data_IF_354723333364
#
_entry.id   IF_354723333364
#
_cell.length_a   1.000
_cell.length_b   1.000
_cell.length_c   1.000
_cell.angle_alpha   90.00
_cell.angle_beta   90.00
_cell.angle_gamma   90.00
#
_symmetry.space_group_name_H-M   'P 1'
#
loop_
_entity.id
_entity.type
_entity.pdbx_description
1 polymer ?
#
# COMPACT_ATOMS: atom_id res chain seq x y z
N UNK A 1 14.93 -30.83 18.50
CA UNK A 1 13.60 -29.99 17.58
C UNK A 1 14.54 -28.95 16.73
N UNK A 2 13.81 -29.02 15.69
CA UNK A 2 14.79 -28.22 14.13
C UNK A 2 14.09 -26.97 14.57
N UNK A 3 14.96 -25.92 14.09
CA UNK A 3 14.67 -24.35 13.83
C UNK A 3 13.10 -24.31 13.62
N UNK A 4 12.77 -24.91 12.32
CA UNK A 4 11.40 -24.76 11.96
C UNK A 4 10.51 -25.41 12.90
N UNK A 5 10.36 -25.93 13.87
CA UNK A 5 9.48 -26.38 14.92
C UNK A 5 9.69 -25.46 16.07
N UNK A 6 10.67 -25.05 16.30
CA UNK A 6 10.62 -24.20 17.34
C UNK A 6 10.76 -22.84 17.34
N UNK A 7 10.39 -22.03 15.51
CA UNK A 7 9.45 -20.53 15.60
C UNK A 7 8.33 -21.35 15.23
N UNK A 8 7.84 -22.56 14.64
CA UNK A 8 6.22 -22.66 14.74
C UNK A 8 5.56 -22.81 16.13
N UNK A 9 6.03 -23.55 16.88
CA UNK A 9 5.45 -23.37 18.39
C UNK A 9 5.61 -22.10 18.70
N UNK A 10 6.47 -21.32 18.45
CA UNK A 10 6.38 -19.68 19.32
C UNK A 10 5.16 -19.08 18.59
N UNK A 11 4.86 -18.94 17.45
CA UNK A 11 4.04 -18.97 16.65
C UNK A 11 2.82 -19.08 16.34
N UNK A 12 2.44 -20.74 17.16
CA UNK A 12 0.92 -21.23 17.72
C UNK A 12 0.98 -20.72 19.05
N UNK A 13 1.70 -20.30 20.32
CA UNK A 13 1.44 -19.81 21.71
C UNK A 13 1.06 -18.42 21.03
N UNK A 14 1.99 -17.33 20.02
CA UNK A 14 2.06 -15.99 19.75
C UNK A 14 -0.06 -15.96 19.49
N UNK A 15 -0.20 -16.77 18.73
CA UNK A 15 -1.53 -16.66 17.96
C UNK A 15 -2.46 -16.80 19.40
N UNK A 16 -2.48 -17.41 20.03
CA UNK A 16 -3.51 -17.72 21.21
C UNK A 16 -3.42 -16.64 22.14
N UNK A 17 -2.19 -15.99 22.74
CA UNK A 17 -1.91 -14.61 23.26
C UNK A 17 -2.58 -13.30 22.95
N UNK A 18 -2.71 -12.89 21.49
CA UNK A 18 -1.62 -11.85 20.98
C UNK A 18 -3.63 -11.52 20.57
N UNK A 19 -3.87 -10.40 20.55
CA UNK A 19 -5.21 -9.86 20.39
C UNK A 19 -5.16 -9.46 18.45
N UNK A 20 -4.31 -9.91 17.80
CA UNK A 20 -4.12 -9.95 16.63
C UNK A 20 -3.34 -10.95 15.86
N UNK A 21 -3.79 -12.14 16.22
CA UNK A 21 -2.78 -13.38 15.88
C UNK A 21 -1.87 -13.42 14.82
N UNK A 22 -2.37 -12.93 13.64
CA UNK A 22 -1.57 -13.32 12.34
C UNK A 22 -0.68 -11.78 11.94
N UNK A 23 -0.66 -10.81 13.06
CA UNK A 23 0.21 -9.78 12.89
C UNK A 23 1.58 -10.01 12.10
N UNK A 24 2.54 -11.15 12.69
CA UNK A 24 3.58 -11.67 12.58
C UNK A 24 4.00 -11.72 10.87
N UNK A 25 2.49 -12.08 9.80
CA UNK A 25 2.78 -12.22 8.55
C UNK A 25 3.42 -11.43 7.80
N UNK A 26 3.37 -9.99 8.74
CA UNK A 26 4.12 -8.76 8.14
C UNK A 26 5.56 -9.07 8.33
N UNK A 27 6.34 -9.87 8.77
CA UNK A 27 7.64 -10.13 8.99
C UNK A 27 8.06 -11.56 8.14
N UNK A 28 7.18 -12.47 7.40
CA UNK A 28 7.30 -13.57 6.61
C UNK A 28 7.10 -12.93 4.89
N UNK A 29 7.49 -14.33 4.21
CA UNK A 29 7.26 -14.15 2.81
C UNK A 29 8.52 -13.46 1.99
N UNK A 30 8.74 -12.83 1.16
CA UNK A 30 9.87 -12.74 -0.01
C UNK A 30 10.91 -13.48 0.04
N UNK A 31 10.80 -15.21 -0.10
CA UNK A 31 11.69 -16.13 -0.50
C UNK A 31 12.16 -16.17 -1.34
N UNK A 32 12.01 -15.66 -2.81
CA UNK A 32 12.48 -15.77 -4.04
C UNK A 32 13.88 -14.90 -3.86
N UNK A 33 13.99 -13.70 -3.28
CA UNK A 33 14.74 -12.74 -3.23
C UNK A 33 15.59 -12.80 -1.94
N UNK A 34 15.53 -13.66 -1.05
CA UNK A 34 15.84 -13.56 0.19
C UNK A 34 16.18 -14.85 0.89
N UNK A 35 17.78 -15.68 1.33
CA UNK A 35 17.91 -16.98 1.47
C UNK A 35 17.37 -17.78 3.02
N UNK A 36 16.77 -18.81 2.26
CA UNK A 36 15.93 -19.22 3.52
C UNK A 36 16.98 -20.98 3.69
N UNK A 37 18.23 -20.60 4.65
CA UNK A 37 18.64 -22.02 4.71
C UNK A 37 17.88 -22.47 5.71
N UNK A 38 16.90 -22.36 6.33
CA UNK A 38 16.38 -23.11 7.26
C UNK A 38 15.38 -23.75 6.84
N UNK A 39 14.66 -24.03 5.24
CA UNK A 39 13.61 -24.23 4.84
C UNK A 39 12.31 -24.28 5.32
N UNK A 40 12.04 -22.61 6.19
CA UNK A 40 11.02 -22.43 6.84
C UNK A 40 10.00 -22.12 5.48
N UNK A 41 8.50 -22.50 6.12
CA UNK A 41 7.60 -22.07 5.57
C UNK A 41 7.65 -20.60 5.27
N UNK A 42 6.46 -20.53 4.52
CA UNK A 42 6.96 -18.83 3.39
C UNK A 42 6.26 -18.08 4.69
N UNK A 43 4.93 -18.39 5.99
CA UNK A 43 4.30 -17.41 6.59
C UNK A 43 5.12 -17.81 8.05
N UNK A 44 6.58 -18.32 8.02
CA UNK A 44 7.22 -17.97 9.13
C UNK A 44 8.31 -17.35 9.15
N UNK A 45 8.24 -15.93 9.53
CA UNK A 45 9.38 -15.40 9.81
C UNK A 45 10.91 -15.93 10.28
N UNK A 46 11.84 -15.33 9.64
CA UNK A 46 13.15 -16.03 10.14
C UNK A 46 13.98 -15.22 11.03
N UNK A 47 14.04 -15.53 12.09
CA UNK A 47 14.91 -14.78 13.50
C UNK A 47 16.02 -15.53 14.16
N UNK A 48 16.64 -16.30 12.21
CA UNK A 48 18.34 -16.32 12.61
C UNK A 48 18.95 -15.76 11.93
N UNK A 49 18.73 -14.73 11.66
CA UNK A 49 19.26 -13.58 10.03
C UNK A 49 19.37 -12.71 11.14
N UNK A 50 20.55 -11.80 11.74
CA UNK A 50 21.15 -10.43 12.40
C UNK A 50 20.55 -9.67 11.39
N UNK A 51 19.89 -8.56 11.30
CA UNK A 51 19.62 -7.42 11.11
C UNK A 51 19.81 -6.91 9.82
N UNK A 52 19.20 -7.91 8.23
CA UNK A 52 19.39 -7.50 6.95
C UNK A 52 17.94 -7.62 6.34
N UNK A 53 17.07 -7.87 7.43
CA UNK A 53 15.48 -8.36 6.93
C UNK A 53 14.47 -7.76 7.64
N UNK A 54 14.23 -7.23 8.39
CA UNK A 54 13.36 -6.58 9.39
C UNK A 54 13.12 -5.31 8.30
N UNK A 55 11.19 -5.42 7.66
CA UNK A 55 11.62 -4.86 6.23
C UNK A 55 11.91 -3.56 6.91
N UNK A 56 12.81 -2.58 6.94
CA UNK A 56 12.57 -1.34 6.92
C UNK A 56 11.57 -0.57 5.94
N UNK A 57 10.87 -0.09 6.79
CA UNK A 57 9.19 0.81 6.08
C UNK A 57 8.18 -0.55 6.37
N UNK A 58 8.43 -1.26 7.57
CA UNK A 58 7.00 -1.63 8.13
C UNK A 58 5.59 -0.42 7.91
N UNK A 59 4.83 -1.03 7.59
CA UNK A 59 3.74 -0.45 7.25
C UNK A 59 3.17 -0.24 9.13
N UNK A 60 3.02 0.92 9.31
CA UNK A 60 2.81 1.30 10.75
C UNK A 60 1.64 0.47 11.12
N UNK A 61 1.65 -0.94 11.33
CA UNK A 61 0.44 -1.74 10.87
C UNK A 61 -0.64 -1.62 12.10
N UNK A 62 -0.69 -0.81 13.00
CA UNK A 62 -1.81 -0.77 13.94
C UNK A 62 -2.74 0.40 13.41
N UNK A 63 -2.36 1.59 12.16
CA UNK A 63 -3.59 2.11 11.19
C UNK A 63 -4.30 1.72 10.91
N UNK A 64 -4.25 0.04 10.45
CA UNK A 64 -5.17 -0.82 9.38
C UNK A 64 -5.92 -1.77 10.14
N UNK A 65 -7.45 -1.90 9.22
CA UNK A 65 -8.16 -3.18 10.15
C UNK A 65 -8.35 -3.73 8.67
N UNK A 66 -7.98 -3.83 8.27
CA UNK A 66 -8.41 -5.33 7.15
C UNK A 66 -9.28 -6.34 7.16
N UNK A 67 -9.43 -6.44 8.46
CA UNK A 67 -9.51 -8.16 8.60
C UNK A 67 -11.11 -7.60 9.24
N UNK A 68 -10.96 -5.99 9.88
CA UNK A 68 -12.14 -5.65 10.20
C UNK A 68 -14.01 -6.36 9.35
N UNK A 69 -14.48 -7.04 10.41
CA UNK A 69 -15.41 -7.34 10.38
C UNK A 69 -15.79 -9.09 9.64
N UNK A 70 -14.40 -9.82 9.67
CA UNK A 70 -14.03 -11.59 9.50
C UNK A 70 -14.35 -11.85 10.33
N UNK A 71 -14.33 -13.21 9.84
CA UNK A 71 -13.88 -14.10 11.14
C UNK A 71 -12.31 -14.39 11.05
N UNK A 72 -11.94 -14.65 12.15
CA UNK A 72 -10.33 -15.23 12.80
C UNK A 72 -10.76 -16.56 13.03
N UNK A 73 -10.17 -17.25 11.94
CA UNK A 73 -9.38 -18.56 12.45
C UNK A 73 -7.97 -18.70 11.61
N UNK A 74 -7.10 -19.58 12.63
CA UNK A 74 -5.96 -19.44 12.48
C UNK A 74 -5.60 -20.92 13.57
N UNK A 75 -5.16 -21.81 12.54
CA UNK A 75 -4.09 -22.92 13.08
C UNK A 75 -3.26 -23.44 12.74
N UNK A 76 -1.76 -24.00 13.31
CA UNK A 76 -0.81 -24.21 12.36
C UNK A 76 -1.26 -26.30 12.56
N UNK A 77 -1.31 -27.05 11.27
CA UNK A 77 -1.13 -28.58 10.81
C UNK A 77 -0.11 -29.13 11.29
N UNK A 78 -0.03 -30.25 11.47
CA UNK A 78 1.25 -31.32 11.73
C UNK A 78 2.56 -31.21 10.79
N UNK A 79 2.17 -30.33 9.56
CA UNK A 79 3.25 -30.60 8.63
C UNK A 79 3.44 -28.66 8.55
N UNK A 80 3.59 -28.22 9.34
CA UNK A 80 3.65 -26.42 9.46
C UNK A 80 3.14 -25.59 8.28
N UNK A 81 1.74 -26.54 8.20
CA UNK A 81 0.76 -25.83 7.04
C UNK A 81 0.05 -24.42 8.05
N UNK A 82 0.35 -22.93 7.92
CA UNK A 82 -0.77 -22.37 8.41
C UNK A 82 -2.18 -22.37 7.83
N UNK A 83 -2.92 -22.71 8.35
CA UNK A 83 -4.48 -22.64 8.15
C UNK A 83 -5.12 -21.36 8.49
N UNK A 84 -5.69 -20.27 7.36
CA UNK A 84 -6.43 -19.28 7.48
C UNK A 84 -7.97 -18.98 6.94
N UNK A 85 -8.12 -18.77 7.44
CA UNK A 85 -9.67 -18.05 7.35
C UNK A 85 -9.57 -16.90 6.30
N UNK A 86 -10.42 -16.59 5.35
CA UNK A 86 -10.21 -14.93 4.52
C UNK A 86 -10.92 -15.24 3.26
N UNK A 87 -10.59 -14.24 2.45
CA UNK A 87 -11.58 -13.91 1.52
C UNK A 87 -10.18 -13.63 -0.07
N UNK A 88 -10.22 -13.91 -1.36
CA UNK A 88 -9.85 -13.98 -2.02
C UNK A 88 -10.07 -12.79 -2.65
N UNK A 89 -9.52 -11.36 -2.62
CA UNK A 89 -10.07 -9.77 -3.54
C UNK A 89 -9.90 -9.62 -4.75
N UNK A 90 -8.44 -10.58 -5.21
CA UNK A 90 -8.53 -8.92 -6.35
C UNK A 90 -6.78 -10.52 -7.07
N UNK A 91 -6.50 -10.23 -8.05
CA UNK A 91 -5.25 -10.49 -8.62
C UNK A 91 -4.71 -10.23 -9.53
N UNK A 92 -3.02 -10.03 -8.97
CA UNK A 92 -2.46 -8.99 -9.82
C UNK A 92 -2.54 -9.16 -11.21
N UNK A 93 -2.62 -8.14 -12.14
CA UNK A 93 -2.11 -8.30 -13.62
C UNK A 93 -1.01 -7.36 -14.35
N UNK A 94 -0.24 -6.47 -13.05
CA UNK A 94 0.62 -6.11 -13.73
C UNK A 94 1.39 -5.43 -12.19
N UNK A 95 2.59 -5.73 -12.63
CA UNK A 95 3.88 -5.38 -11.89
C UNK A 95 4.68 -3.93 -12.25
N UNK A 96 4.81 -2.78 -11.45
CA UNK A 96 6.12 -2.18 -11.41
C UNK A 96 7.31 -2.79 -11.74
N UNK A 97 8.61 -1.80 -12.02
CA UNK A 97 10.00 -1.81 -12.18
C UNK A 97 10.39 -1.39 -10.71
N UNK A 98 11.46 -1.46 -9.79
CA UNK A 98 12.10 -1.71 -8.57
C UNK A 98 12.40 -0.43 -8.04
N UNK A 99 12.49 0.46 -9.66
CA UNK A 99 13.13 1.95 -8.94
C UNK A 99 12.20 3.34 -9.83
N UNK A 100 11.33 3.04 -9.02
CA UNK A 100 9.89 4.10 -8.95
C UNK A 100 10.60 5.24 -8.46
N UNK A 101 11.58 5.22 -7.55
CA UNK A 101 11.96 6.94 -7.18
C UNK A 101 13.48 7.39 -7.80
N UNK A 102 14.47 5.81 -8.50
CA UNK A 102 15.51 6.53 -9.16
C UNK A 102 16.07 6.83 -10.61
N UNK A 103 14.31 6.29 -10.87
CA UNK A 103 14.77 5.93 -12.65
C UNK A 103 13.76 6.71 -13.19
N UNK A 104 14.59 7.78 -14.52
CA UNK A 104 13.77 9.05 -14.93
C UNK A 104 12.32 8.21 -16.16
N UNK A 105 12.43 6.78 -15.80
CA UNK A 105 11.11 5.91 -16.14
C UNK A 105 10.01 6.22 -15.56
N UNK A 106 10.04 6.68 -14.22
CA UNK A 106 9.38 6.64 -12.58
C UNK A 106 8.50 8.69 -13.22
N UNK A 107 9.56 9.34 -13.93
CA UNK A 107 8.86 10.41 -14.32
C UNK A 107 7.83 10.37 -15.49
N UNK A 108 8.31 9.34 -16.32
CA UNK A 108 7.80 8.67 -17.76
C UNK A 108 6.32 8.10 -17.65
N UNK A 109 6.44 7.31 -16.08
CA UNK A 109 5.48 6.59 -15.61
C UNK A 109 4.37 7.42 -15.03
N UNK A 110 4.61 8.77 -14.16
CA UNK A 110 3.88 9.66 -14.01
C UNK A 110 3.37 10.72 -14.60
N UNK A 111 4.05 10.89 -16.10
CA UNK A 111 3.87 11.81 -16.88
C UNK A 111 2.74 11.26 -17.88
N UNK A 112 2.97 9.94 -18.08
CA UNK A 112 2.42 8.73 -18.61
C UNK A 112 0.57 8.75 -17.98
N UNK A 113 0.61 8.75 -16.82
CA UNK A 113 -0.11 8.54 -15.65
C UNK A 113 -0.96 10.01 -15.80
N UNK A 114 -0.01 11.03 -15.37
CA UNK A 114 -0.75 12.29 -15.96
C UNK A 114 -1.26 13.22 -17.26
N UNK A 115 -0.68 12.26 -18.11
CA UNK A 115 -1.19 13.13 -19.51
C UNK A 115 -2.39 12.13 -20.35
N UNK A 116 -1.82 10.86 -19.60
CA UNK A 116 -3.14 9.66 -20.12
C UNK A 116 -4.25 8.76 -19.17
N UNK A 117 -4.04 9.70 -17.69
CA UNK A 117 -5.43 8.82 -17.28
C UNK A 117 -6.12 10.24 -17.86
N UNK A 118 -7.10 9.09 -18.30
CA UNK A 118 -8.47 9.80 -18.37
C UNK A 118 -8.51 10.25 -17.20
N UNK A 119 -9.38 11.17 -17.14
CA UNK A 119 -9.53 12.64 -16.19
C UNK A 119 -11.01 12.40 -15.06
N UNK A 120 -11.28 11.35 -16.78
CA UNK A 120 -13.06 10.57 -16.16
C UNK A 120 -13.17 8.98 -15.47
N UNK A 121 -11.47 8.21 -15.42
CA UNK A 121 -11.60 7.25 -14.85
C UNK A 121 -11.71 7.32 -13.70
N UNK A 122 -13.02 6.87 -12.44
CA UNK A 122 -12.72 6.72 -11.22
C UNK A 122 -11.76 5.59 -10.44
N UNK A 123 -11.25 6.00 -9.56
CA UNK A 123 -10.50 4.22 -9.20
C UNK A 123 -11.78 3.79 -8.39
N UNK A 124 -11.79 2.42 -7.54
CA UNK A 124 -12.75 2.00 -7.64
C UNK A 124 -13.31 2.56 -6.56
N UNK A 125 -12.64 3.16 -5.37
CA UNK A 125 -13.43 3.80 -4.26
C UNK A 125 -13.87 4.72 -4.27
N UNK A 126 -13.93 5.59 -5.64
CA UNK A 126 -14.75 6.65 -5.64
C UNK A 126 -13.48 7.91 -5.82
N UNK A 127 -13.06 7.67 -5.68
CA UNK A 127 -11.85 9.05 -5.72
C UNK A 127 -11.32 9.00 -6.93
N UNK A 128 -10.51 9.87 -7.27
CA UNK A 128 -9.71 9.84 -9.47
C UNK A 128 -8.83 9.04 -9.02
N UNK A 129 -8.08 8.08 -9.76
CA UNK A 129 -7.27 7.02 -9.83
C UNK A 129 -5.79 7.55 -9.35
N UNK A 130 -5.58 9.10 -9.89
CA UNK A 130 -4.13 9.72 -9.55
C UNK A 130 -4.31 9.95 -7.74
N UNK A 131 -5.25 10.24 -6.89
CA UNK A 131 -5.19 10.41 -6.03
C UNK A 131 -4.90 9.09 -5.18
N UNK A 132 -5.64 7.52 -5.44
CA UNK A 132 -5.49 6.70 -5.02
C UNK A 132 -4.40 6.11 -5.60
N UNK A 133 -3.41 6.59 -6.74
CA UNK A 133 -1.70 6.32 -6.66
C UNK A 133 -0.85 6.63 -5.80
N UNK A 134 -1.46 8.06 -5.36
CA UNK A 134 -0.60 8.55 -4.63
C UNK A 134 -0.67 8.35 -2.90
N UNK A 135 -1.76 8.17 -2.96
CA UNK A 135 -2.17 7.55 -1.17
C UNK A 135 -1.45 6.08 -1.45
N UNK A 136 -1.71 5.18 -2.30
CA UNK A 136 -0.45 3.96 -2.20
C UNK A 136 0.66 4.30 -2.11
N UNK A 137 1.62 5.27 -2.96
CA UNK A 137 2.93 5.27 -2.78
C UNK A 137 3.26 5.59 -1.00
N UNK A 138 2.36 6.57 -0.41
CA UNK A 138 2.26 6.61 0.33
C UNK A 138 1.79 6.06 1.65
N UNK A 139 1.43 4.78 0.97
CA UNK A 139 0.61 4.03 2.37
C UNK A 139 -0.36 4.73 2.69
N UNK A 140 -0.85 5.58 2.21
CA UNK A 140 -1.85 6.81 3.08
C UNK A 140 -0.95 7.21 4.46
N UNK A 141 0.17 7.43 4.37
CA UNK A 141 0.84 8.01 5.69
C UNK A 141 1.53 9.21 5.47
N UNK A 142 0.98 10.32 6.30
CA UNK A 142 1.98 11.46 5.39
C UNK A 142 3.16 11.80 6.28
N UNK A 143 3.37 11.35 7.65
CA UNK A 143 4.78 11.38 8.80
C UNK A 143 5.06 9.92 9.35
N UNK A 144 6.36 9.41 9.26
CA UNK A 144 6.73 8.43 9.89
C UNK A 144 7.11 8.34 11.22
N UNK A 145 6.83 9.63 11.50
CA UNK A 145 7.39 10.23 13.23
C UNK A 145 5.72 10.68 14.03
N UNK A 146 4.82 10.92 13.35
CA UNK A 146 3.49 11.38 13.64
C UNK A 146 2.71 10.65 12.82
N UNK A 147 1.73 9.24 12.90
CA UNK A 147 1.06 8.63 11.56
C UNK A 147 -0.32 9.33 11.59
N UNK A 148 -0.52 9.66 11.01
CA UNK A 148 -2.15 10.36 10.23
C UNK A 148 -2.04 9.68 8.86
N UNK A 149 -3.55 9.57 8.68
CA UNK A 149 -3.54 8.59 7.79
C UNK A 149 -4.37 9.89 6.39
N UNK A 150 -4.20 10.01 5.09
CA UNK A 150 -4.88 11.03 4.29
C UNK A 150 -6.17 11.30 4.80
N UNK A 151 -6.92 10.41 4.62
CA UNK A 151 -8.27 10.23 5.01
C UNK A 151 -8.89 11.20 5.98
N UNK A 152 -8.28 10.90 6.92
CA UNK A 152 -8.32 11.69 8.58
C UNK A 152 -7.93 13.03 8.33
N UNK A 153 -7.75 13.88 6.97
CA UNK A 153 -7.22 15.40 6.90
C UNK A 153 -8.44 15.39 6.32
N UNK A 154 -9.28 17.16 6.70
CA UNK A 154 -9.58 17.97 5.96
C UNK A 154 -8.83 18.12 4.28
N UNK A 155 -10.09 18.22 3.70
CA UNK A 155 -9.91 18.00 1.89
C UNK A 155 -8.68 18.88 1.44
N UNK A 156 -8.74 20.39 2.37
CA UNK A 156 -7.98 21.25 1.73
C UNK A 156 -6.16 20.74 2.38
N UNK A 157 -6.24 20.07 3.38
CA UNK A 157 -5.13 20.15 4.08
C UNK A 157 -4.35 18.51 3.06
N UNK A 158 -5.29 17.53 2.76
CA UNK A 158 -5.16 16.74 1.36
C UNK A 158 -4.34 17.42 0.50
N UNK A 159 -5.48 18.07 0.10
CA UNK A 159 -5.11 18.90 -1.49
C UNK A 159 -3.76 19.40 -1.42
N UNK A 160 -3.22 20.07 -0.28
CA UNK A 160 -1.78 21.26 -0.18
C UNK A 160 -0.76 19.61 -0.17
N UNK A 161 -1.05 18.60 0.30
CA UNK A 161 -0.34 17.21 0.47
C UNK A 161 0.18 16.80 -0.79
N UNK A 162 -1.02 16.49 -1.73
CA UNK A 162 -0.30 16.07 -2.80
C UNK A 162 -0.09 16.98 -4.01
N UNK A 163 -0.77 17.78 -4.12
CA UNK A 163 0.03 19.16 -4.63
C UNK A 163 1.07 19.44 -4.70
N UNK A 164 1.89 19.20 -3.31
CA UNK A 164 3.33 19.54 -2.94
C UNK A 164 3.83 18.25 -3.78
N UNK A 165 3.75 16.87 -3.64
CA UNK A 165 4.42 16.09 -3.89
C UNK A 165 4.50 15.89 -5.39
N UNK A 166 3.25 16.19 -6.58
CA UNK A 166 3.58 16.34 -7.25
C UNK A 166 4.42 17.13 -8.11
N UNK A 167 4.65 18.81 -7.36
CA UNK A 167 5.44 19.94 -7.78
C UNK A 167 7.00 18.70 -7.79
N UNK A 168 7.07 18.31 -6.60
CA UNK A 168 8.51 17.59 -6.56
C UNK A 168 8.59 16.19 -7.79
N UNK A 169 7.38 15.99 -7.78
CA UNK A 169 7.72 14.99 -9.22
C UNK A 169 8.25 15.59 -10.93
N UNK A 170 7.91 16.84 -10.90
CA UNK A 170 7.79 17.94 -12.07
C UNK A 170 8.90 18.69 -12.00
N UNK A 171 9.62 18.84 -11.11
CA UNK A 171 10.63 19.82 -10.72
C UNK A 171 11.61 19.22 -11.56
N UNK A 172 12.12 17.85 -11.34
CA UNK A 172 13.19 17.42 -11.48
C UNK A 172 13.68 17.54 -13.50
N UNK A 173 13.06 17.74 -14.19
CA UNK A 173 13.14 18.61 -15.08
C UNK A 173 13.18 20.04 -14.51
N UNK A 174 14.11 20.78 -15.26
CA UNK A 174 14.62 22.30 -14.72
C UNK A 174 13.85 22.91 -15.73
N UNK A 175 12.52 22.88 -15.82
CA UNK A 175 11.82 24.08 -15.95
C UNK A 175 12.23 25.30 -15.29
N UNK A 176 12.19 26.17 -15.56
CA UNK A 176 12.55 27.63 -15.37
C UNK A 176 11.28 28.19 -15.43
N UNK A 177 10.30 28.15 -14.57
CA UNK A 177 8.88 28.10 -14.25
C UNK A 177 8.75 29.45 -14.09
N UNK A 178 9.95 30.05 -14.01
CA UNK A 178 10.15 31.99 -13.58
C UNK A 178 8.68 32.60 -13.32
N UNK A 179 7.62 32.50 -14.36
CA UNK A 179 6.57 33.53 -14.30
C UNK A 179 5.23 32.58 -13.28
N UNK A 180 4.84 33.80 -12.38
CA UNK A 180 4.15 33.17 -11.09
C UNK A 180 2.78 32.69 -11.74
N UNK A 181 2.17 33.28 -13.23
CA UNK A 181 1.30 33.01 -13.85
C UNK A 181 1.01 31.59 -13.76
N UNK A 182 2.20 30.79 -15.15
CA UNK A 182 2.03 29.86 -15.21
C UNK A 182 2.42 28.40 -13.97
N UNK A 183 2.90 28.95 -12.43
CA UNK A 183 2.72 28.26 -11.41
C UNK A 183 1.01 27.93 -11.02
N UNK A 184 0.24 29.37 -11.10
CA UNK A 184 -0.81 29.22 -10.74
C UNK A 184 -1.65 28.24 -11.67
N UNK A 185 -1.39 28.38 -12.90
CA UNK A 185 -2.29 27.53 -13.62
C UNK A 185 -1.68 25.84 -13.65
N UNK A 186 -0.19 25.34 -13.41
CA UNK A 186 -0.23 24.20 -12.63
C UNK A 186 -0.53 23.77 -11.56
N UNK A 187 -0.72 24.72 -10.43
CA UNK A 187 -1.42 24.32 -9.12
C UNK A 187 -2.81 24.29 -9.66
N UNK A 188 -3.43 25.11 -10.04
CA UNK A 188 -4.91 24.89 -10.45
C UNK A 188 -5.30 23.25 -11.26
N UNK A 189 -4.16 23.20 -12.42
CA UNK A 189 -4.21 21.82 -13.31
C UNK A 189 -3.80 20.69 -11.93
N UNK A 190 -3.06 20.62 -11.27
CA UNK A 190 -2.66 19.78 -9.73
C UNK A 190 -3.76 19.22 -9.40
N UNK A 191 -5.06 20.03 -8.75
CA UNK A 191 -6.19 20.01 -8.27
C UNK A 191 -7.04 19.38 -9.00
N UNK A 192 -7.05 19.98 -10.78
CA UNK A 192 -7.86 18.77 -11.19
C UNK A 192 -8.13 18.05 -11.70
N UNK A 193 -6.48 16.88 -11.67
CA UNK A 193 -6.59 15.49 -11.69
C UNK A 193 -6.83 14.89 -10.79
N UNK A 194 -6.62 15.82 -9.25
CA UNK A 194 -6.39 15.14 -7.73
C UNK A 194 -7.54 14.92 -7.76
N UNK A 195 -8.73 15.47 -8.01
CA UNK A 195 -9.84 15.81 -7.01
C UNK A 195 -11.26 15.77 -8.06
N UNK A 196 -12.30 14.94 -7.57
CA UNK A 196 -13.35 14.35 -8.46
C UNK A 196 -13.51 15.99 -8.63
N UNK A 197 -14.88 16.15 -9.20
CA UNK A 197 -15.51 17.67 -10.02
C UNK A 197 -16.54 17.68 -8.67
N UNK A 198 -17.23 16.58 -7.69
CA UNK A 198 -18.12 16.86 -6.39
C UNK A 198 -16.84 17.39 -5.47
N UNK A 199 -15.48 17.02 -5.29
CA UNK A 199 -14.56 17.56 -4.32
C UNK A 199 -14.27 18.48 -4.54
N UNK A 200 -14.49 18.98 -5.91
CA UNK A 200 -13.88 20.28 -5.96
C UNK A 200 -14.87 21.11 -6.07
N UNK A 201 -16.20 21.08 -5.91
CA UNK A 201 -17.28 21.80 -5.89
C UNK A 201 -17.35 21.95 -4.32
N UNK A 202 -16.75 21.39 -3.54
CA UNK A 202 -16.86 21.65 -1.84
C UNK A 202 -15.59 22.66 -1.51
N UNK A 203 -14.92 22.64 -2.75
CA UNK A 203 -13.48 24.01 -2.72
C UNK A 203 -14.49 24.81 -2.70
N UNK A 204 -15.12 25.56 -4.01
CA UNK A 204 -16.00 26.27 -4.56
C UNK A 204 -15.34 27.39 -4.39
N UNK A 205 -15.38 28.89 -3.71
CA UNK A 205 -14.63 29.79 -3.52
C UNK A 205 -13.10 29.49 -3.15
N UNK A 206 -12.79 28.35 -2.31
CA UNK A 206 -11.51 27.93 -1.94
C UNK A 206 -10.09 27.40 -2.16
N UNK A 207 -10.56 27.34 -3.93
CA UNK A 207 -9.72 27.18 -4.95
C UNK A 207 -8.81 27.54 -4.54
N UNK A 208 -8.74 28.90 -5.09
CA UNK A 208 -7.60 30.41 -5.32
C UNK A 208 -7.14 30.54 -4.01
N UNK A 209 -7.82 30.10 -3.33
CA UNK A 209 -6.70 30.77 -1.58
C UNK A 209 -5.81 29.33 -1.44
N UNK A 210 -6.56 27.90 -1.77
CA UNK A 210 -5.79 26.71 -1.54
C UNK A 210 -4.44 26.76 -2.76
N UNK A 211 -4.49 26.97 -3.71
CA UNK A 211 -3.82 27.46 -4.71
C UNK A 211 -2.70 28.24 -4.26
N UNK A 212 -3.16 29.76 -3.86
CA UNK A 212 -2.01 30.20 -2.98
C UNK A 212 -1.15 29.70 -1.58
N UNK A 213 -2.27 29.45 -1.07
CA UNK A 213 -1.29 28.66 0.37
C UNK A 213 -0.61 27.13 -0.02
N UNK A 214 -0.68 26.49 -1.02
CA UNK A 214 0.18 25.67 -1.86
C UNK A 214 1.65 26.21 -1.90
N UNK A 215 1.30 27.46 -2.89
CA UNK A 215 2.36 28.35 -3.19
C UNK A 215 3.31 28.66 -1.86
N UNK A 216 2.89 29.51 -0.90
CA UNK A 216 3.59 29.65 0.17
C UNK A 216 3.93 28.31 0.89
N UNK A 217 3.31 27.32 1.18
CA UNK A 217 4.12 25.78 1.30
C UNK A 217 5.40 25.35 0.69
N UNK A 218 5.23 25.27 -1.11
CA UNK A 218 6.14 24.86 -1.55
C UNK A 218 7.71 25.91 -1.58
N UNK A 219 7.51 27.02 -1.36
CA UNK A 219 8.57 28.00 -0.79
C UNK A 219 9.43 27.53 0.55
N UNK A 220 8.82 26.39 1.31
CA UNK A 220 9.16 26.01 2.83
C UNK A 220 9.85 24.72 2.61
N UNK A 221 10.91 24.85 2.31
CA UNK A 221 11.87 23.54 1.53
C UNK A 221 11.86 22.42 2.69
N UNK A 222 11.99 22.56 3.79
CA UNK A 222 12.15 21.81 5.26
C UNK A 222 11.41 20.35 5.28
N UNK A 223 9.80 21.04 4.65
CA UNK A 223 8.66 19.95 5.62
C UNK A 223 8.71 18.84 4.10
N UNK A 224 8.82 19.13 2.98
CA UNK A 224 8.91 18.61 1.70
C UNK A 224 9.73 17.95 1.67
N UNK A 225 11.30 18.32 1.66
CA UNK A 225 12.74 17.43 1.83
C UNK A 225 12.24 16.49 3.06
N UNK A 226 11.27 16.51 3.95
CA UNK A 226 11.13 15.71 4.52
C UNK A 226 10.17 14.36 4.62
N UNK A 227 9.05 14.71 3.85
CA UNK A 227 8.17 13.77 3.34
C UNK A 227 9.31 12.65 2.32
N UNK A 228 9.45 13.68 1.40
CA UNK A 228 10.65 12.68 0.39
C UNK A 228 11.86 11.75 0.87
N UNK A 229 12.35 12.53 2.03
CA UNK A 229 13.88 11.59 2.88
C UNK A 229 13.06 10.77 3.63
N UNK A 230 11.67 10.71 3.94
CA UNK A 230 10.93 8.98 4.93
C UNK A 230 10.76 8.33 3.91
N UNK A 231 10.94 8.29 2.24
CA UNK A 231 10.65 7.25 1.42
C UNK A 231 11.37 6.69 0.33
N UNK A 232 11.98 5.68 1.01
CA UNK A 232 12.96 4.46 0.24
C UNK A 232 12.35 3.20 -0.13
N UNK A 233 11.31 3.09 -0.39
CA UNK A 233 10.66 1.66 -0.70
C UNK A 233 11.76 1.08 -1.45
N UNK A 234 13.16 0.28 -1.13
CA UNK A 234 14.00 -0.05 -1.44
C UNK A 234 13.66 -1.87 -1.53
N UNK A 235 12.76 -1.72 -1.38
CA UNK A 235 11.97 -3.07 -1.37
C UNK A 235 10.48 -3.75 -1.23
N UNK A 236 9.52 -2.31 -1.50
CA UNK A 236 8.77 -2.52 -2.47
C UNK A 236 8.20 -2.49 -3.82
N UNK A 237 7.40 -3.04 -4.67
CA UNK A 237 6.68 -2.89 -5.93
C UNK A 237 5.42 -2.58 -6.18
N UNK A 238 5.23 -1.49 -6.91
CA UNK A 238 4.01 -1.19 -7.59
C UNK A 238 3.07 -2.28 -7.99
N UNK A 239 2.02 -2.63 -7.91
CA UNK A 239 0.99 -3.41 -8.87
C UNK A 239 0.07 -2.95 -9.07
N UNK A 240 -1.03 -3.50 -10.40
CA UNK A 240 -2.03 -3.55 -10.56
C UNK A 240 -2.99 -4.83 -10.55
N UNK A 241 -4.11 -4.71 -10.25
CA UNK A 241 -5.19 -5.77 -9.82
C UNK A 241 -6.27 -5.76 -11.26
N UNK A 242 -6.87 -6.69 -10.97
CA UNK A 242 -8.16 -7.44 -12.14
C UNK A 242 -8.99 -6.47 -12.16
N UNK A 243 -9.26 -5.66 -10.81
CA UNK A 243 -10.49 -4.98 -10.56
C UNK A 243 -10.26 -3.27 -10.23
N UNK A 244 -9.07 -3.12 -11.27
CA UNK A 244 -8.22 -2.02 -11.46
C UNK A 244 -7.86 -0.71 -10.11
N UNK A 245 -7.46 -1.96 -8.95
CA UNK A 245 -6.96 -1.58 -7.98
C UNK A 245 -5.52 -0.91 -8.00
N UNK A 246 -4.72 -0.19 -7.07
CA UNK A 246 -3.08 -0.02 -6.98
C UNK A 246 -3.08 -0.49 -5.86
N UNK A 247 -2.23 -0.88 -6.06
CA UNK A 247 -1.06 -1.55 -4.55
C UNK A 247 -0.14 -1.49 -4.33
N UNK A 248 0.85 -1.35 -3.41
CA UNK A 248 2.51 -1.53 -2.75
C UNK A 248 2.43 -2.59 -2.15
N UNK A 249 3.22 -3.90 -2.59
CA UNK A 249 4.02 -5.19 -2.21
C UNK A 249 4.59 -5.42 -2.52
N UNK A 250 5.11 -6.60 -1.87
CA UNK A 250 7.16 -6.89 -1.71
C UNK A 250 7.71 -7.40 -3.06
N UNK A 251 8.96 -6.88 -3.03
CA UNK A 251 9.62 -7.18 -3.80
C UNK A 251 9.64 -8.48 -4.76
N UNK A 252 9.23 -9.58 -4.17
CA UNK A 252 8.71 -11.12 -5.05
C UNK A 252 6.99 -10.63 -5.29
N UNK A 253 6.46 -9.81 -5.53
CA UNK A 253 4.79 -9.61 -5.79
C UNK A 253 5.21 -9.68 -7.36
N UNK A 254 4.07 -10.61 -8.09
CA UNK A 254 4.52 -11.01 -9.22
C UNK A 254 2.77 -10.95 -9.75
N UNK A 255 2.80 -10.92 -11.09
CA UNK A 255 1.27 -11.02 -12.34
C UNK A 255 0.95 -12.64 -11.30
N UNK A 256 -0.43 -12.74 -11.51
CA UNK A 256 -1.25 -14.00 -10.82
C UNK A 256 -1.49 -14.30 -8.90
N UNK A 257 -0.80 -13.47 -8.53
CA UNK A 257 -0.31 -13.40 -6.86
C UNK A 257 -1.79 -12.98 -6.37
N UNK A 258 -2.41 -13.20 -5.73
CA UNK A 258 -3.88 -12.81 -5.19
C UNK A 258 -3.49 -11.94 -4.32
N UNK A 259 -4.38 -10.66 -4.08
CA UNK A 259 -4.68 -10.04 -3.02
C UNK A 259 -5.92 -10.53 -2.21
N UNK A 260 -5.25 -10.82 -1.13
CA UNK A 260 -6.24 -11.75 0.32
C UNK A 260 -6.39 -10.60 1.47
N UNK A 261 -7.32 -10.52 1.53
CA UNK A 261 -7.63 -10.21 3.29
C UNK A 261 -7.79 -11.38 4.69
N UNK A 262 -7.32 -11.90 5.25
CA UNK A 262 -7.21 -13.03 6.15
C UNK A 262 -7.58 -12.43 7.27
N UNK A 263 -8.65 -12.98 8.39
CA UNK A 263 -8.97 -12.94 9.72
C UNK A 263 -7.61 -12.71 10.50
N UNK A 264 -7.74 -11.92 11.17
CA UNK A 264 -6.11 -12.07 12.29
C UNK A 264 -5.29 -10.77 11.80
N UNK A 265 -5.22 -10.72 10.86
CA UNK A 265 -4.19 -9.89 9.85
C UNK A 265 -4.95 -8.32 9.44
N UNK A 266 -3.52 -7.66 10.41
CA UNK A 266 -4.36 -5.77 10.05
C UNK A 266 -4.27 -5.31 8.83
N UNK A 267 -3.62 -6.36 8.02
CA UNK A 267 -3.54 -5.71 6.33
C UNK A 267 -3.82 -7.13 5.41
N UNK A 268 -3.80 -6.28 4.00
CA UNK A 268 -3.63 -7.55 3.31
C UNK A 268 -2.78 -8.49 2.99
N UNK A 269 -2.78 -9.33 2.46
CA UNK A 269 -1.35 -10.63 2.36
C UNK A 269 -1.35 -10.98 0.81
N UNK A 270 -0.28 -11.15 -0.14
CA UNK A 270 -0.37 -11.76 -1.53
C UNK A 270 -0.29 -13.03 -0.79
N UNK A 271 -0.73 -13.66 -1.94
CA UNK A 271 -0.82 -15.14 -1.59
C UNK A 271 -0.33 -15.73 -3.05
N UNK A 272 0.40 -16.97 -3.00
CA UNK A 272 0.40 -17.22 -4.48
C UNK A 272 0.82 -19.14 -4.71
N UNK A 273 -0.64 -19.01 -5.66
CA UNK A 273 -0.92 -20.66 -5.75
C UNK A 273 -0.30 -21.10 -5.91
N UNK A 274 0.08 -22.40 -5.73
CA UNK A 274 0.92 -23.69 -5.78
C UNK A 274 0.03 -25.21 -5.69
N UNK A 275 -0.16 -25.38 -7.01
CA UNK A 275 -1.10 -26.75 -6.42
C UNK A 275 -2.48 -26.33 -6.08
N UNK A 276 -2.58 -27.12 -4.96
CA UNK A 276 -3.65 -26.90 -3.48
C UNK A 276 -3.47 -25.74 -2.70
N UNK A 277 -2.08 -25.77 -2.70
CA UNK A 277 -2.08 -24.51 -1.26
C UNK A 277 -1.42 -22.87 -2.00
N UNK A 278 -0.80 -22.60 -1.00
CA UNK A 278 -0.23 -21.53 -1.10
C UNK A 278 0.80 -20.91 -0.54
N UNK A 279 1.86 -19.86 -1.30
CA UNK A 279 2.79 -19.42 -0.96
C UNK A 279 2.51 -17.94 -0.07
N UNK A 280 2.76 -17.59 0.96
CA UNK A 280 2.69 -16.10 1.46
C UNK A 280 3.58 -15.16 1.24
N UNK A 281 3.63 -14.47 0.31
CA UNK A 281 4.46 -13.42 -0.62
C UNK A 281 4.83 -12.77 0.20
N UNK A 282 3.67 -12.09 0.77
CA UNK A 282 4.05 -11.02 2.17
C UNK A 282 3.12 -9.84 1.90
N UNK A 283 3.11 -9.13 3.25
CA UNK A 283 1.65 -7.68 3.20
C UNK A 283 2.15 -6.83 1.96
N UNK A 284 1.07 -6.78 1.59
CA UNK A 284 0.68 -5.70 0.90
C UNK A 284 0.04 -4.41 1.27
N UNK A 285 -0.30 -3.19 0.80
CA UNK A 285 -0.86 -2.20 0.71
C UNK A 285 -2.10 -2.19 -0.41
N UNK A 286 -3.28 -1.60 -0.35
CA UNK A 286 -4.46 -1.97 -1.54
C UNK A 286 -5.26 -1.03 -1.07
N UNK A 287 -5.32 0.45 -1.48
CA UNK A 287 -6.21 1.24 -1.15
C UNK A 287 -7.87 1.08 -1.48
N UNK A 288 -8.75 0.98 -0.50
CA UNK A 288 -10.31 0.13 -0.75
C UNK A 288 -10.11 -1.19 0.15
N UNK A 289 -9.03 -2.02 0.83
CA UNK A 289 -9.01 -3.09 1.45
C UNK A 289 -8.23 -3.12 2.67
N UNK A 290 -8.22 -1.65 3.13
CA UNK A 290 -7.01 -1.30 4.29
C UNK A 290 -8.33 -1.61 5.95
N UNK A 291 -9.28 -1.44 5.64
CA UNK A 291 -10.24 -1.15 6.90
C UNK A 291 -11.82 -1.60 6.99
N UNK A 292 -11.67 -2.85 6.59
CA UNK A 292 -12.97 -3.77 6.54
C UNK A 292 -14.09 -3.30 5.54
N UNK A 293 -13.44 -2.84 4.37
CA UNK A 293 -14.80 -3.03 3.11
C UNK A 293 -14.38 -4.46 2.78
N UNK A 294 -13.94 -5.33 2.64
CA UNK A 294 -13.47 -6.78 2.67
C UNK A 294 -15.12 -7.69 3.62
N UNK A 295 -15.00 -7.13 5.15
CA UNK A 295 -15.89 -7.82 5.97
C UNK A 295 -17.07 -7.21 5.17
N UNK A 296 -17.23 -5.58 4.57
CA UNK A 296 -18.63 -5.35 4.09
C UNK A 296 -18.91 -6.43 3.19
N UNK A 297 -18.48 -6.50 2.21
CA UNK A 297 -18.37 -7.29 1.17
C UNK A 297 -18.38 -8.84 1.15
N UNK A 298 -18.33 -8.89 2.02
CA UNK A 298 -18.70 -10.44 2.48
C UNK A 298 -20.13 -10.08 3.27
N UNK A 299 -20.47 -10.00 4.06
CA UNK A 299 -21.88 -9.11 4.45
C UNK A 299 -22.85 -9.11 3.32
N UNK A 300 -22.17 -8.80 2.48
CA UNK A 300 -23.57 -8.17 1.22
C UNK A 300 -23.36 -9.63 0.53
N UNK A 301 -22.75 -10.19 0.59
CA UNK A 301 -22.63 -11.62 -0.24
C UNK A 301 -21.97 -11.05 -1.55
N UNK A 302 -21.14 -10.48 -1.24
CA UNK A 302 -20.32 -10.21 -2.77
C UNK A 302 -19.33 -10.40 -3.33
N UNK A 303 -18.72 -10.99 -1.64
CA UNK A 303 -17.34 -11.95 -1.34
C UNK A 303 -17.92 -12.96 -0.67
N UNK A 304 -16.89 -14.48 -0.65
CA UNK A 304 -17.24 -15.72 -0.27
C UNK A 304 -15.98 -15.72 0.63
N UNK A 305 -16.03 -16.12 2.15
CA UNK A 305 -14.98 -16.63 2.84
C UNK A 305 -14.77 -18.07 2.32
N UNK A 306 -13.15 -18.15 2.20
CA UNK A 306 -12.68 -19.78 2.12
C UNK A 306 -11.45 -19.75 2.83
N UNK A 307 -11.36 -21.07 3.29
CA UNK A 307 -9.36 -21.72 4.01
C UNK A 307 -8.58 -21.46 3.06
N UNK A 308 -7.60 -21.21 3.27
CA UNK A 308 -6.51 -21.36 3.09
C UNK A 308 -5.23 -21.85 3.54
N UNK A 309 -4.81 -22.47 2.75
CA UNK A 309 -3.25 -23.57 3.92
C UNK A 309 -2.20 -22.91 2.89
N UNK A 310 -1.51 -22.11 3.56
CA UNK A 310 -0.36 -21.67 3.35
C UNK A 310 1.29 -22.61 4.13
N UNK A 311 1.64 -22.91 2.75
CA UNK A 311 3.19 -23.71 2.91
C UNK A 311 4.69 -22.66 3.10
#
# INVERSE_FOLDING_TARGET
>A
MTIKQVFSRLHDQYMRQMDIPLKFLAFAGDRRCTPNPHRLPSWLPDYSTEAQHWPSGCLKRDLYMADKGMRTVSRIKADEVLLVTGCECDMITRVESRKIFVEPRFEAFYRDYAENADRSLMYPTGITKFQAFVRTLFFDMIDSRTPCRMDALDFETQARMVGLLILNFDYREQVDIESEELRTELFRNALTVLFSEQDLTQLGEQIDKTVERMKSVFMNSSFVKRILRAKRPSRRRLFHTKHGYIGLGPKDASIGDKVCVVGGSPMPILLRKLEDRYEHVGTCFVLGYMDGEVGKLITEGKLVEQEFEIV
#
